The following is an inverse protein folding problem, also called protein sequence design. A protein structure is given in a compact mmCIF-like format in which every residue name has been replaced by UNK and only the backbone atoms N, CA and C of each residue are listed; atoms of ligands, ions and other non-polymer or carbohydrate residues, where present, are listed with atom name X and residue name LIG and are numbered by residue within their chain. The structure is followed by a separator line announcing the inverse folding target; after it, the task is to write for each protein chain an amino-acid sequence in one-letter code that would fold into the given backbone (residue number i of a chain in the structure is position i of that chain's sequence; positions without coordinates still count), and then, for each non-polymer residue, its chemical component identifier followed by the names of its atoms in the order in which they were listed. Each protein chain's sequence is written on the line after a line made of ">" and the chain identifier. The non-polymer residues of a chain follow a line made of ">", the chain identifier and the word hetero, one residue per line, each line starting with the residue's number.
data_IF_606442329015
#
_entry.id   IF_606442329015
#
_cell.length_a   1.000
_cell.length_b   1.000
_cell.length_c   1.000
_cell.angle_alpha   90.00
_cell.angle_beta   90.00
_cell.angle_gamma   90.00
#
_symmetry.space_group_name_H-M   'P 1'
#
loop_
_entity.id
_entity.type
_entity.pdbx_description
1 polymer ?
#
# COMPACT_ATOMS: atom_id res chain seq x y z
N UNK A 1 -48.34 34.24 41.32
CA UNK A 1 -47.58 33.81 40.56
C UNK A 1 -47.03 32.43 40.49
N UNK A 2 -46.99 31.99 39.43
CA UNK A 2 -46.63 30.84 39.12
C UNK A 2 -45.76 30.06 38.67
N UNK A 3 -44.84 29.76 39.31
CA UNK A 3 -43.31 29.37 38.86
C UNK A 3 -42.99 28.35 38.12
N UNK A 4 -42.23 28.59 37.32
CA UNK A 4 -42.11 27.30 35.87
C UNK A 4 -40.82 26.59 36.14
N UNK A 5 -40.44 25.63 36.46
CA UNK A 5 -39.67 24.92 36.26
C UNK A 5 -39.30 24.23 35.12
N UNK A 6 -37.82 24.43 34.54
CA UNK A 6 -37.33 24.12 33.26
C UNK A 6 -36.58 22.73 34.06
N UNK A 7 -36.83 21.82 33.23
CA UNK A 7 -36.24 20.16 33.29
C UNK A 7 -34.82 20.78 31.95
N UNK A 8 -33.69 20.55 32.31
CA UNK A 8 -32.52 20.26 31.50
C UNK A 8 -32.87 18.85 31.42
N UNK A 9 -32.31 18.45 29.99
CA UNK A 9 -32.10 16.68 29.97
C UNK A 9 -30.82 16.82 29.28
N UNK A 10 -29.84 16.46 29.85
CA UNK A 10 -28.92 16.37 29.50
C UNK A 10 -28.71 15.13 28.48
N UNK A 11 -28.58 15.70 27.37
CA UNK A 11 -27.72 14.11 26.49
C UNK A 11 -26.71 13.51 26.51
N UNK A 12 -26.41 12.62 27.68
CA UNK A 12 -25.23 11.86 27.48
C UNK A 12 -24.90 11.57 26.04
N UNK A 13 -23.62 11.88 25.26
CA UNK A 13 -22.71 11.39 24.34
C UNK A 13 -22.30 10.52 24.84
N UNK A 14 -23.03 8.74 24.00
CA UNK A 14 -22.09 8.14 24.08
C UNK A 14 -20.55 7.68 23.75
N UNK A 15 -19.52 8.09 24.42
CA UNK A 15 -18.26 8.07 23.59
C UNK A 15 -18.38 6.35 22.74
N UNK A 16 -17.81 6.43 21.46
CA UNK A 16 -18.00 5.12 20.53
C UNK A 16 -16.68 4.88 21.18
N UNK A 17 -16.56 3.00 21.49
CA UNK A 17 -14.91 2.53 22.22
C UNK A 17 -14.31 2.38 20.61
N UNK A 18 -12.93 2.56 20.65
CA UNK A 18 -12.24 1.64 19.94
C UNK A 18 -12.95 0.89 19.04
N UNK A 19 -13.23 1.15 17.56
CA UNK A 19 -13.82 0.29 16.68
C UNK A 19 -12.26 -0.39 16.28
N UNK A 20 -12.84 -1.66 16.94
CA UNK A 20 -11.57 -2.80 16.00
C UNK A 20 -11.93 -3.23 14.57
N UNK A 21 -10.87 -2.34 14.25
CA UNK A 21 -11.29 -2.76 12.18
C UNK A 21 -11.26 -4.41 11.89
N UNK A 22 -12.34 -5.38 11.55
CA UNK A 22 -12.60 -7.01 10.64
C UNK A 22 -11.30 -6.80 10.29
N UNK A 23 -10.83 -7.97 11.12
CA UNK A 23 -9.62 -8.94 9.80
C UNK A 23 -10.06 -9.39 9.10
N UNK A 24 -8.44 -8.81 8.07
CA UNK A 24 -8.43 -9.01 6.74
C UNK A 24 -8.29 -10.50 6.13
N UNK A 25 -9.24 -10.72 5.29
CA UNK A 25 -9.26 -11.47 4.66
C UNK A 25 -8.54 -11.84 3.31
N UNK A 26 -7.62 -12.72 3.28
CA UNK A 26 -6.89 -12.32 2.13
C UNK A 26 -7.37 -13.05 0.93
N UNK A 27 -6.97 -12.35 0.06
CA UNK A 27 -7.69 -12.71 -1.55
C UNK A 27 -7.42 -14.25 -2.11
N UNK A 28 -8.14 -14.82 -2.95
CA UNK A 28 -7.38 -15.84 -3.36
C UNK A 28 -7.41 -15.54 -5.13
N UNK A 29 -6.52 -16.51 -5.57
CA UNK A 29 -6.67 -16.85 -7.62
C UNK A 29 -8.29 -16.61 -8.17
N UNK A 30 -9.37 -16.74 -7.36
CA UNK A 30 -10.83 -17.23 -7.83
C UNK A 30 -11.48 -16.09 -7.36
N UNK A 31 -11.37 -15.27 -6.02
CA UNK A 31 -11.91 -13.97 -5.44
C UNK A 31 -10.59 -13.54 -4.72
N UNK A 32 -9.79 -12.76 -5.79
CA UNK A 32 -8.87 -11.42 -5.43
C UNK A 32 -9.28 -10.73 -5.05
N UNK A 33 -9.13 -9.88 -3.66
CA UNK A 33 -9.02 -8.98 -2.57
C UNK A 33 -8.86 -7.74 -3.41
N UNK A 34 -9.59 -6.84 -3.68
CA UNK A 34 -9.41 -5.32 -4.31
C UNK A 34 -8.39 -4.43 -3.30
N UNK A 35 -7.35 -4.20 -3.55
CA UNK A 35 -6.13 -3.09 -3.32
C UNK A 35 -6.13 -1.89 -3.72
N UNK A 36 -6.32 -0.79 -3.54
CA UNK A 36 -6.81 0.46 -3.89
C UNK A 36 -5.13 1.49 -3.56
N UNK A 37 -4.67 1.84 -4.63
CA UNK A 37 -3.10 2.30 -4.54
C UNK A 37 -3.21 4.18 -5.17
N UNK A 38 -3.38 5.05 -4.85
CA UNK A 38 -3.52 6.37 -5.22
C UNK A 38 -2.26 6.98 -5.02
N UNK A 39 -2.06 7.28 -5.77
CA UNK A 39 -0.70 7.99 -6.24
C UNK A 39 -1.48 9.40 -6.53
N UNK A 40 -0.90 10.65 -5.51
CA UNK A 40 -0.98 12.16 -6.24
C UNK A 40 0.30 12.59 -6.04
N UNK A 41 0.70 13.89 -6.53
CA UNK A 41 2.37 14.11 -6.84
C UNK A 41 2.95 14.57 -5.42
N UNK A 42 3.91 13.39 -5.28
CA UNK A 42 4.85 12.67 -4.34
C UNK A 42 4.61 11.90 -3.16
N UNK A 43 2.86 11.86 -2.76
CA UNK A 43 2.59 11.03 -2.19
C UNK A 43 1.55 9.77 -2.69
N UNK A 44 1.33 8.56 -1.90
CA UNK A 44 0.56 7.59 -1.88
C UNK A 44 -0.38 7.37 -0.61
N UNK A 45 -1.89 6.88 -1.22
CA UNK A 45 -2.53 6.18 -0.37
C UNK A 45 -3.02 5.29 -0.29
N UNK A 46 -3.03 4.22 0.39
CA UNK A 46 -3.65 5.13 2.15
C UNK A 46 -2.17 4.44 2.33
N UNK A 47 -1.31 5.04 3.67
CA UNK A 47 -0.34 5.17 4.38
C UNK A 47 -0.54 4.39 5.61
N UNK A 48 -0.40 2.92 5.48
CA UNK A 48 0.60 2.07 5.05
C UNK A 48 -0.71 1.00 4.03
N UNK A 49 0.39 0.88 3.10
CA UNK A 49 -0.76 -0.61 2.31
C UNK A 49 -0.54 -1.69 2.64
N UNK A 50 -1.78 -1.90 3.05
CA UNK A 50 -1.88 -3.34 3.74
C UNK A 50 -2.07 -4.53 2.18
N UNK A 51 -1.39 -5.38 2.45
CA UNK A 51 -0.88 -6.95 1.90
C UNK A 51 -0.94 -8.50 2.36
N UNK A 52 -0.91 -9.55 2.41
CA UNK A 52 -1.26 -10.64 2.91
C UNK A 52 0.02 -11.30 1.92
N UNK A 53 1.17 -11.83 2.61
CA UNK A 53 2.04 -13.14 2.22
C UNK A 53 0.93 -13.96 1.40
N UNK A 54 1.07 -14.43 0.09
CA UNK A 54 0.46 -15.40 -0.73
C UNK A 54 -1.16 -15.14 -1.02
N UNK A 55 -1.07 -13.93 -0.95
CA UNK A 55 -2.42 -13.63 -1.34
C UNK A 55 -3.04 -13.35 -2.88
N UNK A 56 -3.66 -13.45 -3.50
CA UNK A 56 -3.91 -12.84 -4.88
C UNK A 56 -4.96 -11.47 -4.83
N UNK A 57 -4.16 -10.30 -5.00
CA UNK A 57 -5.20 -8.82 -5.56
C UNK A 57 -5.43 -8.88 -6.41
N UNK A 58 -6.36 -7.84 -6.35
CA UNK A 58 -6.81 -7.02 -8.12
C UNK A 58 -6.76 -5.69 -7.68
N UNK A 59 -5.30 -5.36 -7.90
CA UNK A 59 -4.36 -4.05 -7.64
C UNK A 59 -5.07 -3.16 -8.39
N UNK A 60 -5.58 -1.97 -7.83
CA UNK A 60 -6.02 -0.97 -8.89
C UNK A 60 -4.91 0.52 -8.35
N UNK A 61 -4.36 1.01 -9.41
CA UNK A 61 -2.96 1.60 -9.30
C UNK A 61 -4.11 3.16 -10.18
N UNK A 62 -3.82 4.15 -9.18
CA UNK A 62 -5.07 5.39 -9.54
C UNK A 62 -4.00 6.62 -9.41
N UNK A 63 -4.13 7.28 -10.90
CA UNK A 63 -3.12 8.17 -10.79
C UNK A 63 -4.10 9.76 -10.44
N UNK A 64 -4.17 10.15 -9.27
CA UNK A 64 -5.26 11.57 -9.12
C UNK A 64 -4.16 12.86 -8.99
N UNK A 65 -2.83 12.76 -9.42
CA UNK A 65 -2.21 13.81 -9.63
C UNK A 65 -1.86 14.53 -10.97
N UNK A 66 -1.26 15.13 -10.98
CA UNK A 66 -1.00 16.17 -12.55
C UNK A 66 0.30 15.10 -13.74
N UNK A 67 1.65 14.89 -12.78
CA UNK A 67 2.51 13.99 -12.95
C UNK A 67 1.96 13.12 -13.52
N UNK A 68 3.41 11.92 -14.36
CA UNK A 68 3.38 10.52 -14.03
C UNK A 68 4.00 10.11 -13.41
N UNK A 69 3.07 9.14 -12.50
CA UNK A 69 3.99 8.05 -11.27
C UNK A 69 4.39 6.70 -11.75
N UNK A 70 5.04 5.66 -10.95
CA UNK A 70 4.59 4.55 -10.95
C UNK A 70 4.65 4.33 -9.26
N UNK A 71 3.99 2.69 -9.48
CA UNK A 71 4.28 1.98 -8.00
C UNK A 71 5.07 1.09 -8.37
N UNK A 72 6.06 0.74 -7.79
CA UNK A 72 7.39 -0.09 -7.20
C UNK A 72 7.28 -0.86 -5.70
N UNK A 73 6.45 -1.73 -6.15
CA UNK A 73 6.26 -2.59 -4.76
C UNK A 73 7.39 -3.91 -4.60
N UNK A 74 8.07 -3.82 -3.40
CA UNK A 74 8.74 -5.02 -3.05
C UNK A 74 9.84 -4.29 -1.94
N UNK A 75 11.04 -4.87 -1.76
CA UNK A 75 12.25 -5.01 -0.28
C UNK A 75 12.76 -4.01 -0.80
N UNK A 76 14.06 -3.41 -0.14
CA UNK A 76 14.87 -2.52 -0.36
C UNK A 76 15.79 -2.48 -1.81
N UNK A 77 16.05 -3.97 -2.02
CA UNK A 77 16.96 -4.80 -3.36
C UNK A 77 15.95 -4.17 -4.16
N UNK A 78 14.72 -4.22 -4.68
CA UNK A 78 13.63 -3.58 -5.55
C UNK A 78 13.87 -2.13 -5.93
N UNK A 79 13.45 -1.84 -4.62
CA UNK A 79 13.75 -0.33 -4.14
C UNK A 79 14.99 0.45 -5.04
N UNK A 80 16.03 0.12 -4.86
CA UNK A 80 17.36 0.34 -5.46
C UNK A 80 17.49 0.08 -6.43
N UNK A 81 17.11 -1.45 -6.83
CA UNK A 81 17.03 -1.52 -8.71
C UNK A 81 16.25 -0.50 -9.15
N UNK A 82 15.36 -0.09 -9.26
CA UNK A 82 14.40 0.59 -9.85
C UNK A 82 14.91 2.17 -9.78
N UNK A 83 15.43 2.88 -8.50
CA UNK A 83 16.17 4.19 -8.18
C UNK A 83 17.52 4.33 -9.21
N UNK A 84 18.20 2.83 -9.12
CA UNK A 84 19.38 3.20 -10.29
C UNK A 84 19.23 3.55 -11.85
N UNK A 85 18.05 2.39 -11.91
CA UNK A 85 17.50 2.35 -13.44
C UNK A 85 17.16 3.51 -14.09
N UNK A 86 16.17 4.15 -12.95
CA UNK A 86 15.43 5.36 -13.61
C UNK A 86 16.38 6.62 -13.48
N UNK A 87 17.40 6.96 -12.46
CA UNK A 87 18.76 7.79 -12.19
C UNK A 87 19.20 7.75 -13.89
N UNK A 88 19.56 6.70 -14.63
CA UNK A 88 20.14 6.12 -15.64
C UNK A 88 19.43 7.34 -16.56
N UNK A 89 17.62 7.61 -16.59
CA UNK A 89 17.00 8.78 -17.78
C UNK A 89 17.12 9.53 -17.48
N UNK A 90 17.87 10.37 -15.99
CA UNK A 90 17.19 11.59 -15.68
C UNK A 90 18.39 12.34 -16.64
N UNK A 91 17.69 13.68 -17.44
CA UNK A 91 18.22 14.75 -18.16
C UNK A 91 18.20 14.32 -19.84
N UNK A 92 17.48 13.08 -19.90
CA UNK A 92 17.38 12.50 -21.78
C UNK A 92 16.18 13.69 -22.09
N UNK A 93 16.59 13.91 -23.00
CA UNK A 93 15.21 14.85 -23.74
C UNK A 93 13.79 14.07 -23.90
N UNK A 94 13.05 14.92 -24.07
CA UNK A 94 11.23 13.66 -24.00
C UNK A 94 11.73 13.11 -25.40
N UNK A 95 11.31 12.21 -25.25
CA UNK A 95 11.05 11.44 -26.65
C UNK A 95 10.11 9.87 -25.87
N UNK A 96 9.86 9.00 -26.68
CA UNK A 96 9.61 7.76 -26.17
C UNK A 96 10.55 7.13 -25.50
N UNK A 97 9.68 7.24 -24.06
CA UNK A 97 10.41 6.59 -22.90
C UNK A 97 11.21 5.26 -23.18
N UNK A 98 12.50 5.03 -22.80
CA UNK A 98 13.06 3.81 -22.93
C UNK A 98 12.18 2.69 -22.16
N UNK A 99 12.64 1.53 -23.22
CA UNK A 99 12.02 0.41 -21.87
C UNK A 99 12.79 0.40 -20.56
N UNK A 100 12.75 0.91 -19.90
CA UNK A 100 13.54 1.13 -18.73
C UNK A 100 13.23 -0.91 -17.96
N UNK A 101 14.27 -1.70 -17.66
CA UNK A 101 13.93 -2.64 -16.87
C UNK A 101 15.33 -3.25 -15.66
N UNK A 102 15.14 -3.90 -14.96
CA UNK A 102 15.96 -4.38 -14.07
C UNK A 102 15.69 -5.57 -13.67
N UNK A 103 17.13 -6.51 -13.49
CA UNK A 103 17.05 -7.96 -13.54
C UNK A 103 15.56 -8.77 -12.65
N UNK A 104 15.27 -9.50 -13.21
CA UNK A 104 13.78 -10.02 -13.02
C UNK A 104 14.16 -10.46 -11.21
N UNK A 105 15.06 -10.93 -10.84
CA UNK A 105 15.04 -11.01 -9.22
C UNK A 105 14.59 -10.35 -8.19
N UNK A 106 15.05 -8.60 -8.85
CA UNK A 106 14.86 -7.27 -8.51
C UNK A 106 13.88 -6.86 -8.80
N UNK A 107 13.06 -7.26 -9.56
CA UNK A 107 11.69 -6.57 -9.91
C UNK A 107 10.56 -6.09 -9.86
N UNK A 108 10.33 -6.50 -8.51
CA UNK A 108 9.09 -6.82 -7.70
C UNK A 108 7.89 -6.54 -9.04
N UNK A 109 7.24 -5.94 -8.26
CA UNK A 109 5.52 -5.89 -9.15
C UNK A 109 5.83 -3.88 -9.25
N UNK A 110 5.55 -3.51 -11.10
CA UNK A 110 5.85 -2.44 -11.28
C UNK A 110 4.66 -1.97 -12.48
N UNK A 111 4.24 -0.87 -11.90
CA UNK A 111 3.06 -0.43 -12.31
C UNK A 111 2.79 1.01 -12.97
N UNK A 112 3.08 1.74 -14.22
CA UNK A 112 3.14 3.43 -14.04
C UNK A 112 1.80 3.38 -14.77
N UNK A 113 1.59 4.83 -14.60
CA UNK A 113 0.42 5.59 -14.51
C UNK A 113 -0.04 7.09 -14.54
N UNK A 114 -0.24 7.50 -15.87
CA UNK A 114 -0.67 8.59 -16.51
C UNK A 114 -1.28 9.21 -15.56
N UNK A 115 -1.51 10.93 -15.31
CA UNK A 115 -2.60 11.23 -14.65
C UNK A 115 -4.02 11.12 -15.15
N UNK A 116 -4.75 11.07 -14.22
CA UNK A 116 -6.04 10.70 -14.13
C UNK A 116 -6.06 8.99 -14.94
N UNK A 117 -5.08 8.18 -15.11
CA UNK A 117 -5.31 6.89 -15.65
C UNK A 117 -5.59 6.20 -14.00
N UNK A 118 -5.95 4.97 -14.75
CA UNK A 118 -6.38 3.89 -13.88
C UNK A 118 -5.47 2.58 -14.34
N UNK A 119 -4.91 1.90 -13.63
CA UNK A 119 -4.61 0.19 -14.19
C UNK A 119 -4.60 -0.40 -13.29
N UNK A 120 -5.32 -1.25 -13.74
CA UNK A 120 -5.61 -2.62 -12.95
C UNK A 120 -5.15 -3.94 -12.89
N UNK A 121 -4.28 -4.33 -11.60
CA UNK A 121 -3.27 -5.81 -12.20
C UNK A 121 -3.97 -6.74 -11.22
N UNK A 122 -3.52 -7.86 -11.75
CA UNK A 122 -4.27 -9.02 -11.07
C UNK A 122 -3.14 -9.50 -10.67
N UNK A 123 -2.59 -9.50 -9.18
CA UNK A 123 -0.82 -9.91 -8.82
C UNK A 123 -1.34 -10.57 -7.52
N UNK A 124 -0.35 -12.00 -7.80
CA UNK A 124 0.10 -12.54 -6.18
C UNK A 124 1.05 -11.84 -5.71
N UNK A 125 0.69 -12.39 -4.51
CA UNK A 125 1.81 -11.19 -3.55
C UNK A 125 3.02 -12.62 -2.96
N UNK A 126 4.00 -12.21 -3.33
CA UNK A 126 5.16 -13.35 -3.01
C UNK A 126 4.76 -13.84 -1.39
N UNK A 127 4.64 -15.26 -1.38
CA UNK A 127 4.69 -15.97 -0.12
C UNK A 127 5.69 -15.75 0.91
N UNK A 128 7.14 -15.46 0.49
CA UNK A 128 8.65 -15.37 1.03
C UNK A 128 8.45 -13.51 1.39
N UNK A 129 7.19 -12.85 1.03
CA UNK A 129 7.71 -11.34 0.92
C UNK A 129 7.63 -10.95 2.50
N UNK A 130 6.59 -11.30 3.55
CA UNK A 130 5.95 -10.97 4.84
C UNK A 130 7.47 -11.18 6.36
N UNK A 131 8.60 -12.26 5.49
CA UNK A 131 9.95 -11.89 6.05
C UNK A 131 11.01 -10.44 6.14
N UNK A 132 10.61 -9.62 4.89
CA UNK A 132 11.35 -8.22 4.93
C UNK A 132 10.24 -7.00 4.88
N UNK A 133 10.40 -6.06 5.15
CA UNK A 133 9.81 -4.48 4.87
C UNK A 133 10.22 -4.37 3.60
N UNK A 134 8.57 -4.23 3.04
CA UNK A 134 8.07 -3.66 1.50
C UNK A 134 7.70 -2.37 1.58
N UNK A 135 8.10 -1.50 0.37
CA UNK A 135 7.72 -0.26 0.25
C UNK A 135 6.92 -0.55 -1.06
N UNK A 136 5.81 0.18 -1.21
CA UNK A 136 5.24 1.20 -2.61
C UNK A 136 5.95 2.43 -3.08
N UNK A 137 6.73 2.77 -3.98
CA UNK A 137 7.35 3.55 -4.24
C UNK A 137 7.69 4.23 -5.56
N UNK A 138 7.93 5.37 -5.96
CA UNK A 138 8.17 5.83 -7.14
C UNK A 138 9.30 6.25 -7.42
N UNK A 139 10.10 5.82 -8.37
CA UNK A 139 11.31 6.14 -8.81
C UNK A 139 11.57 7.49 -9.77
N UNK A 140 10.48 7.46 -10.17
CA UNK A 140 10.90 8.60 -11.80
C UNK A 140 11.43 10.09 -11.28
N UNK A 141 12.57 10.29 -11.95
CA UNK A 141 13.68 11.16 -11.27
C UNK A 141 13.23 12.35 -10.92
N UNK A 142 13.21 12.24 -8.85
CA UNK A 142 13.11 13.09 -8.24
C UNK A 142 11.70 13.30 -7.32
N UNK A 143 11.35 11.73 -8.24
CA UNK A 143 9.48 11.64 -6.87
C UNK A 143 10.32 10.95 -5.39
N UNK A 144 11.61 9.72 -5.88
CA UNK A 144 11.76 9.31 -4.39
C UNK A 144 12.37 9.96 -3.66
N UNK A 145 13.55 11.41 -3.86
CA UNK A 145 13.88 12.45 -3.33
C UNK A 145 12.83 13.01 -2.47
N UNK A 146 11.79 13.31 -2.94
CA UNK A 146 10.51 13.89 -2.20
C UNK A 146 9.73 13.64 -1.21
N UNK A 147 9.75 11.95 -0.96
CA UNK A 147 9.64 11.37 -0.26
C UNK A 147 7.98 10.45 -0.95
N UNK A 148 7.84 10.16 -2.07
CA UNK A 148 7.07 9.88 -2.94
C UNK A 148 7.04 8.19 -2.66
N UNK A 149 6.59 7.82 -1.59
CA UNK A 149 7.31 6.43 -0.93
C UNK A 149 6.30 6.52 0.61
N UNK A 150 5.51 4.55 0.34
CA UNK A 150 4.99 4.20 2.20
C UNK A 150 5.25 3.02 2.16
N UNK A 151 5.13 2.46 3.46
CA UNK A 151 5.41 0.95 4.11
C UNK A 151 4.15 0.50 3.46
N UNK A 152 4.84 -1.36 3.42
CA UNK A 152 3.92 -2.37 3.01
C UNK A 152 3.02 -2.70 4.72
N UNK A 153 2.54 -2.74 4.83
CA UNK A 153 2.01 -3.50 6.10
C UNK A 153 1.49 -4.67 5.79
N UNK A 154 2.02 -5.50 6.53
CA UNK A 154 1.75 -7.06 6.21
C UNK A 154 0.70 -7.54 7.55
N UNK A 155 -0.89 -7.78 6.64
CA UNK A 155 -1.66 -8.58 7.14
C UNK A 155 -1.44 -10.08 7.28
N UNK A 156 -2.71 -10.65 8.07
CA UNK A 156 -2.37 -12.25 8.27
C UNK A 156 -3.30 -12.73 8.98
N UNK A 157 -3.76 -14.03 9.78
CA UNK A 157 -4.26 -14.40 11.23
C UNK A 157 -2.86 -13.79 12.07
N UNK A 158 -2.91 -12.90 12.83
CA UNK A 158 -2.03 -12.71 14.32
C UNK A 158 -1.70 -13.99 14.39
N UNK A 159 -0.65 -14.39 14.62
CA UNK A 159 -0.37 -15.97 15.18
C UNK A 159 -0.70 -15.43 16.49
N UNK A 160 -1.53 -16.14 17.30
CA UNK A 160 -1.87 -16.10 18.65
C UNK A 160 -0.48 -16.44 19.40
N UNK A 161 -0.07 -15.75 20.16
CA UNK A 161 1.09 -15.93 21.17
C UNK A 161 1.21 -16.94 21.92
N UNK A 162 0.00 -17.93 22.16
CA UNK A 162 -0.56 -18.47 22.96
C UNK A 162 -0.35 -20.74 22.88
N UNK A 163 0.54 -20.63 21.33
CA UNK A 163 0.37 -21.77 21.50
C UNK A 163 1.85 -22.65 21.67
N UNK A 164 2.60 -22.06 22.81
CA UNK A 164 3.85 -22.52 23.81
C UNK A 164 3.32 -22.33 25.06
N UNK A 165 3.03 -23.90 25.63
CA UNK A 165 2.78 -23.93 26.92
C UNK A 165 2.11 -25.14 27.41
N UNK A 166 1.63 -26.35 27.32
CA UNK A 166 1.36 -26.86 27.86
C UNK A 166 2.62 -27.92 28.41
N UNK A 167 2.75 -28.20 29.97
CA UNK A 167 3.63 -29.46 30.18
C UNK A 167 3.07 -30.60 29.98
N UNK A 168 3.66 -32.04 29.45
CA UNK A 168 2.98 -32.81 29.68
C UNK A 168 3.26 -33.50 30.98
N UNK A 169 2.44 -33.94 32.36
CA UNK A 169 2.65 -34.48 33.46
C UNK A 169 2.36 -36.35 32.66
#
# INVERSE_FOLDING_TARGET
>A
MVALAFAFAVSGCSAAGPSVAPPLVPGTSAAPREVNVIARDYVFAPDPVELVPGETVLLHVINGGLEVHEAVIGDAAVQDAWEAAEAATAGRPPGPTPAISVPPDVAGLRVVVRSGERVDVVWTVPASAGGAAWVVGCHIPGHWARGMQVPVRWGGPTASPDASGAPAS
#
